data_IF_666477285007
#
_entry.id   IF_666477285007
#
_cell.length_a   1.000
_cell.length_b   1.000
_cell.length_c   1.000
_cell.angle_alpha   90.00
_cell.angle_beta   90.00
_cell.angle_gamma   90.00
#
_symmetry.space_group_name_H-M   'P 1'
#
loop_
_entity.id
_entity.type
_entity.pdbx_description
1 polymer ?
#
# COMPACT_ATOMS: atom_id res chain seq x y z
N UNK A 1 16.95 -4.07 11.62
CA UNK A 1 16.27 -4.56 10.53
C UNK A 1 17.00 -5.20 9.39
N UNK A 2 16.63 -5.55 8.35
CA UNK A 2 17.32 -6.54 7.39
C UNK A 2 18.28 -5.77 6.94
N UNK A 3 18.18 -4.87 5.97
CA UNK A 3 18.41 -3.73 6.00
C UNK A 3 17.96 -2.68 5.45
N UNK A 4 18.98 -1.89 6.22
CA UNK A 4 18.73 -0.40 6.64
C UNK A 4 18.63 0.56 5.00
N UNK A 5 17.92 1.15 4.72
CA UNK A 5 17.88 2.22 3.73
C UNK A 5 18.76 3.05 3.81
N UNK A 6 19.09 4.49 2.79
CA UNK A 6 19.92 4.80 2.92
C UNK A 6 19.61 6.66 2.70
N UNK A 7 19.56 6.91 3.89
CA UNK A 7 19.19 9.04 3.82
C UNK A 7 20.29 9.78 4.35
N UNK A 8 20.70 10.19 3.05
CA UNK A 8 21.79 11.09 3.30
C UNK A 8 21.47 12.77 3.20
N UNK A 9 20.19 12.74 2.11
CA UNK A 9 19.60 14.06 1.91
C UNK A 9 18.21 13.96 2.49
N UNK A 10 17.95 14.54 4.00
CA UNK A 10 16.86 14.69 4.52
C UNK A 10 16.74 16.59 5.32
N UNK A 11 15.35 16.94 4.94
CA UNK A 11 15.05 18.14 5.67
C UNK A 11 14.14 17.46 6.58
N UNK A 12 13.47 18.77 7.54
CA UNK A 12 12.40 18.94 8.15
C UNK A 12 11.61 20.59 7.92
N UNK A 13 9.90 20.28 7.93
CA UNK A 13 9.41 21.79 8.14
C UNK A 13 8.65 21.11 9.10
N UNK A 14 8.34 22.25 9.92
CA UNK A 14 7.61 22.37 11.36
C UNK A 14 6.31 22.79 11.06
N UNK A 15 4.87 22.99 11.03
CA UNK A 15 4.29 23.94 10.93
C UNK A 15 3.83 23.96 12.46
N UNK A 16 3.85 22.90 13.27
CA UNK A 16 3.24 23.04 15.00
C UNK A 16 4.41 24.29 15.20
N UNK A 17 3.76 24.93 16.67
CA UNK A 17 4.35 25.52 17.55
C UNK A 17 5.13 24.69 18.58
N UNK A 18 6.22 24.40 18.05
CA UNK A 18 7.77 23.63 18.58
C UNK A 18 8.53 24.18 18.36
N UNK A 19 10.09 23.65 18.97
CA UNK A 19 11.30 23.01 18.37
C UNK A 19 11.27 21.87 18.00
N UNK A 20 11.34 21.13 16.50
CA UNK A 20 11.63 20.02 15.78
C UNK A 20 13.11 19.48 16.17
N UNK A 21 14.39 20.34 17.00
CA UNK A 21 15.33 19.99 16.93
C UNK A 21 16.02 18.64 18.02
N UNK A 22 15.11 18.58 18.93
CA UNK A 22 15.33 17.35 20.12
C UNK A 22 14.49 15.86 18.94
N UNK A 23 13.64 16.46 18.53
CA UNK A 23 12.65 15.19 17.94
C UNK A 23 13.10 14.78 16.96
N UNK A 24 13.67 15.80 15.97
CA UNK A 24 15.02 15.21 14.88
C UNK A 24 16.01 14.51 15.24
N UNK A 25 16.59 15.20 16.04
CA UNK A 25 18.03 13.88 16.62
C UNK A 25 17.66 12.56 17.45
N UNK A 26 16.60 12.89 18.15
CA UNK A 26 15.83 11.54 18.57
C UNK A 26 15.85 10.28 17.85
N UNK A 27 14.78 11.11 16.70
CA UNK A 27 14.26 10.30 15.31
C UNK A 27 15.52 9.45 14.61
N UNK A 28 16.67 10.66 14.10
CA UNK A 28 17.68 10.04 13.67
C UNK A 28 18.50 8.62 14.35
N UNK A 29 19.02 9.55 15.77
CA UNK A 29 19.27 8.06 16.51
C UNK A 29 18.77 7.09 16.30
N UNK A 30 17.47 6.75 16.45
CA UNK A 30 17.13 5.72 16.19
C UNK A 30 16.83 5.07 15.18
N UNK A 31 16.41 5.65 14.01
CA UNK A 31 16.67 5.10 12.76
C UNK A 31 18.13 4.84 12.63
N UNK A 32 19.44 5.40 13.00
CA UNK A 32 20.40 4.47 13.22
C UNK A 32 20.60 3.22 14.03
N UNK A 33 20.38 3.27 15.24
CA UNK A 33 20.38 2.03 15.91
C UNK A 33 19.38 1.17 15.13
N UNK A 34 18.22 1.38 14.85
CA UNK A 34 17.21 0.45 13.89
C UNK A 34 18.53 -0.40 12.63
N UNK A 35 19.29 0.61 12.07
CA UNK A 35 20.44 -0.22 11.33
C UNK A 35 20.20 1.09 9.90
N UNK A 36 19.23 2.09 10.30
CA UNK A 36 19.58 2.99 8.60
C UNK A 36 20.70 3.53 8.39
N UNK A 37 21.40 3.67 7.20
CA UNK A 37 22.19 5.08 7.56
C UNK A 37 21.82 6.31 6.76
N UNK A 38 21.64 6.75 8.09
CA UNK A 38 20.60 7.93 8.42
C UNK A 38 21.86 9.27 8.28
N UNK A 39 22.20 10.12 7.53
CA UNK A 39 22.80 11.44 7.96
C UNK A 39 22.60 12.22 9.05
N UNK A 40 23.50 12.98 10.16
CA UNK A 40 23.00 13.25 11.71
C UNK A 40 22.20 14.97 11.05
N UNK A 41 23.07 15.30 9.57
CA UNK A 41 22.69 16.73 9.59
C UNK A 41 21.56 16.82 8.65
N UNK A 42 20.15 17.64 8.51
CA UNK A 42 19.68 18.15 7.07
C UNK A 42 20.31 19.14 6.64
N UNK A 43 19.70 18.58 5.44
CA UNK A 43 20.25 19.83 4.05
C UNK A 43 19.95 20.88 4.33
N UNK A 44 19.00 21.63 4.88
CA UNK A 44 18.69 22.76 5.44
C UNK A 44 18.52 22.98 6.86
N UNK A 45 18.82 23.84 7.41
CA UNK A 45 18.20 24.32 8.80
C UNK A 45 16.97 24.09 9.19
N UNK A 46 16.46 23.76 10.29
CA UNK A 46 15.29 23.38 10.74
C UNK A 46 14.58 24.62 11.01
N UNK A 47 13.52 24.83 9.63
CA UNK A 47 12.50 25.93 9.65
C UNK A 47 11.18 26.18 10.17
N UNK A 48 10.62 26.59 10.65
CA UNK A 48 9.17 26.80 10.86
C UNK A 48 8.65 27.26 9.42
N UNK A 49 7.12 26.79 8.84
CA UNK A 49 6.16 26.82 8.00
C UNK A 49 5.23 27.29 8.02
N UNK A 50 4.76 28.53 7.63
CA UNK A 50 3.51 28.49 7.46
C UNK A 50 2.48 28.01 7.49
N UNK A 51 1.52 27.24 9.16
CA UNK A 51 0.19 26.49 8.61
C UNK A 51 -0.58 26.61 7.94
N UNK A 52 -0.91 28.03 7.25
CA UNK A 52 -1.85 28.89 6.26
C UNK A 52 -1.39 28.40 4.88
N UNK A 53 0.06 28.18 4.48
CA UNK A 53 0.89 28.75 3.21
C UNK A 53 1.28 27.08 2.73
N UNK A 54 0.79 26.00 3.36
CA UNK A 54 1.52 24.76 3.01
C UNK A 54 2.03 24.43 1.37
N UNK A 55 1.48 24.50 0.92
CA UNK A 55 1.75 24.11 -0.71
C UNK A 55 2.94 25.11 -0.65
N UNK A 56 2.85 26.49 -0.58
CA UNK A 56 4.12 27.18 -0.80
C UNK A 56 5.39 26.82 -0.12
N UNK A 57 4.86 26.63 1.47
CA UNK A 57 5.87 26.18 2.53
C UNK A 57 6.51 25.10 1.53
N UNK A 58 5.98 24.35 1.17
CA UNK A 58 6.46 22.59 0.35
C UNK A 58 7.59 23.09 -0.63
N UNK A 59 6.62 23.85 -1.86
CA UNK A 59 7.66 24.32 -2.82
C UNK A 59 8.81 25.17 -2.50
N UNK A 60 8.80 26.32 -1.48
CA UNK A 60 9.84 26.88 -1.21
C UNK A 60 10.73 26.08 -0.58
N UNK A 61 10.72 25.24 0.41
CA UNK A 61 11.49 23.53 1.16
C UNK A 61 12.54 23.50 0.07
N UNK A 62 11.85 22.90 -1.13
CA UNK A 62 12.27 21.97 -2.16
C UNK A 62 12.96 22.42 -3.06
N UNK A 63 12.83 23.98 -3.78
CA UNK A 63 13.45 25.26 -4.18
C UNK A 63 14.76 25.07 -3.35
N UNK A 64 14.72 26.03 -2.32
CA UNK A 64 15.64 26.08 -1.23
C UNK A 64 17.09 24.35 -1.14
N UNK A 65 16.24 23.52 -0.85
CA UNK A 65 16.86 21.96 -1.37
C UNK A 65 17.54 21.65 -2.65
N UNK A 66 17.11 22.01 -3.86
CA UNK A 66 16.94 21.67 -5.12
C UNK A 66 18.79 22.27 -5.24
N UNK A 67 18.49 24.01 -4.69
CA UNK A 67 20.02 24.88 -5.55
C UNK A 67 20.84 24.36 -4.48
N UNK A 68 20.93 23.60 -3.63
CA UNK A 68 22.32 22.86 -2.87
C UNK A 68 22.27 21.70 -3.32
N UNK A 69 21.41 21.22 -3.74
CA UNK A 69 21.70 19.50 -4.15
C UNK A 69 22.33 19.59 -5.71
N UNK A 70 22.02 20.35 -6.57
CA UNK A 70 21.88 20.83 -7.53
C UNK A 70 23.12 20.22 -7.96
N UNK A 71 23.93 21.21 -7.27
CA UNK A 71 25.36 20.70 -7.59
C UNK A 71 26.01 19.73 -6.82
N UNK A 72 25.57 18.61 -6.20
CA UNK A 72 26.02 17.77 -5.94
C UNK A 72 25.13 15.95 -7.00
N UNK A 73 24.65 16.56 -7.83
CA UNK A 73 23.79 15.96 -8.74
C UNK A 73 22.53 15.13 -7.72
N UNK A 74 22.42 15.38 -6.66
CA UNK A 74 21.12 14.72 -5.74
C UNK A 74 20.07 15.23 -6.02
N UNK A 75 19.19 14.67 -4.95
CA UNK A 75 17.89 14.99 -4.93
C UNK A 75 17.31 14.72 -3.21
N UNK A 76 16.58 15.61 -2.14
CA UNK A 76 15.78 15.61 -1.43
C UNK A 76 15.34 13.95 -1.26
N UNK A 77 15.78 12.86 -0.12
CA UNK A 77 15.35 11.91 -0.11
C UNK A 77 14.46 11.44 0.93
N UNK A 78 14.35 12.85 1.80
CA UNK A 78 13.37 12.15 3.22
C UNK A 78 12.85 13.73 3.14
N UNK A 79 11.70 14.10 3.70
CA UNK A 79 10.82 15.06 4.13
C UNK A 79 10.28 14.76 5.83
N UNK A 80 10.76 14.97 6.59
CA UNK A 80 10.00 14.82 7.70
C UNK A 80 9.03 16.27 8.05
N UNK A 81 7.96 16.06 8.20
CA UNK A 81 6.79 16.79 8.19
C UNK A 81 6.18 17.24 9.64
N UNK A 82 6.52 17.66 10.69
CA UNK A 82 5.82 18.17 11.91
C UNK A 82 4.11 18.69 11.29
N UNK A 83 2.93 18.10 11.83
CA UNK A 83 1.90 18.93 11.18
C UNK A 83 1.63 19.80 12.28
N UNK A 84 0.33 20.74 12.20
CA UNK A 84 -0.19 21.73 12.32
C UNK A 84 -1.06 21.04 13.98
N UNK A 85 -1.17 22.20 14.94
CA UNK A 85 -1.09 21.64 16.16
C UNK A 85 -2.96 21.70 15.97
N UNK A 86 -3.68 22.38 15.57
CA UNK A 86 -4.94 22.31 14.82
C UNK A 86 -4.82 21.40 13.60
N UNK A 87 -6.35 20.50 13.35
CA UNK A 87 -6.62 19.84 12.63
C UNK A 87 -7.38 20.54 11.63
N UNK A 88 -6.16 21.13 10.50
CA UNK A 88 -6.95 21.81 10.01
C UNK A 88 -7.90 20.44 8.92
N UNK A 89 -8.94 21.20 8.30
CA UNK A 89 -9.81 19.67 6.83
C UNK A 89 -8.67 19.72 6.23
N UNK A 90 -8.20 18.45 5.62
CA UNK A 90 -7.34 18.08 4.42
C UNK A 90 -5.77 18.16 4.77
N UNK A 91 -5.32 18.74 5.65
CA UNK A 91 -3.43 19.17 5.84
C UNK A 91 -3.05 18.22 5.43
N UNK A 92 -3.34 17.05 5.82
CA UNK A 92 -2.53 15.77 5.91
C UNK A 92 -2.33 15.41 3.91
N UNK A 93 -3.56 15.27 3.73
CA UNK A 93 -3.85 15.13 2.37
C UNK A 93 -3.05 15.79 1.21
N UNK A 94 -3.54 17.25 1.24
CA UNK A 94 -2.64 18.32 0.77
C UNK A 94 -1.27 18.20 0.76
N UNK A 95 -0.65 17.90 2.05
CA UNK A 95 1.08 17.68 2.28
C UNK A 95 1.00 16.43 0.92
N UNK A 96 0.37 15.49 1.58
CA UNK A 96 0.79 13.71 0.91
C UNK A 96 0.39 14.31 -1.33
N UNK A 97 -0.90 14.83 -1.38
CA UNK A 97 -0.45 15.35 -2.79
C UNK A 97 0.50 16.19 -3.08
N UNK A 98 0.78 17.32 -2.44
CA UNK A 98 2.13 18.01 -3.55
C UNK A 98 3.21 17.70 -3.21
N UNK A 99 3.54 16.38 -1.97
CA UNK A 99 4.36 15.68 -2.28
C UNK A 99 4.73 14.98 -3.30
N UNK A 100 4.29 14.27 -3.09
CA UNK A 100 3.83 12.78 -3.91
C UNK A 100 3.69 13.02 -5.74
N UNK A 101 2.50 14.12 -5.99
CA UNK A 101 2.15 14.10 -7.25
C UNK A 101 2.91 15.07 -8.08
N UNK A 102 3.57 16.38 -7.73
CA UNK A 102 4.03 17.39 -7.90
C UNK A 102 5.42 17.91 -7.38
N UNK A 103 6.18 17.51 -6.13
CA UNK A 103 7.33 17.42 -6.29
C UNK A 103 7.95 16.40 -5.75
N UNK A 104 7.71 14.81 -6.14
CA UNK A 104 8.61 14.08 -6.05
C UNK A 104 9.37 13.41 -4.96
N UNK A 105 8.79 14.15 -3.99
CA UNK A 105 9.60 13.85 -2.62
C UNK A 105 8.82 12.70 -1.68
N UNK A 106 9.79 11.81 -1.38
CA UNK A 106 9.48 11.30 -0.24
C UNK A 106 8.81 11.60 1.76
N UNK A 107 7.49 11.64 2.10
CA UNK A 107 7.69 12.58 3.43
C UNK A 107 6.99 11.37 4.34
N UNK A 108 7.52 11.92 5.61
CA UNK A 108 7.28 11.17 6.56
C UNK A 108 6.27 12.47 8.06
N UNK A 109 5.11 12.14 8.00
CA UNK A 109 4.23 13.56 8.63
C UNK A 109 4.04 12.91 10.42
N UNK A 110 4.35 13.73 11.02
CA UNK A 110 4.11 13.19 12.71
C UNK A 110 3.20 14.30 13.26
N UNK A 111 2.59 13.51 13.92
CA UNK A 111 1.53 14.74 14.60
C UNK A 111 2.24 15.25 15.57
N UNK A 112 2.35 16.56 16.47
CA UNK A 112 2.86 17.71 17.16
C UNK A 112 3.37 16.78 18.71
N UNK A 113 1.45 15.97 19.00
CA UNK A 113 1.35 15.30 20.14
C UNK A 113 2.56 14.55 20.40
N UNK A 114 2.61 13.64 19.52
CA UNK A 114 3.65 12.92 19.85
C UNK A 114 4.88 12.82 19.76
N UNK A 115 5.19 13.68 18.41
CA UNK A 115 6.63 14.50 18.55
C UNK A 115 7.15 15.23 19.75
N UNK A 116 6.56 15.83 20.43
CA UNK A 116 7.01 16.25 21.52
C UNK A 116 6.88 15.14 22.66
N UNK A 117 6.16 14.26 23.10
CA UNK A 117 6.52 12.91 23.73
C UNK A 117 7.58 12.49 24.01
N UNK A 118 8.34 12.73 22.93
CA UNK A 118 9.69 11.37 22.49
C UNK A 118 9.87 9.95 22.63
N UNK A 119 8.45 9.56 22.54
CA UNK A 119 7.78 7.86 23.37
C UNK A 119 9.00 6.91 22.25
N UNK A 120 10.36 6.21 22.58
CA UNK A 120 10.74 5.37 21.95
C UNK A 120 10.09 4.42 21.06
N UNK A 121 8.53 3.89 21.97
CA UNK A 121 8.11 3.06 20.58
C UNK A 121 7.60 3.62 19.43
N UNK A 122 6.82 5.08 19.96
CA UNK A 122 6.86 6.17 18.62
C UNK A 122 7.77 6.29 17.80
N UNK A 123 8.66 6.64 17.76
CA UNK A 123 10.11 6.63 17.38
C UNK A 123 10.28 5.21 16.36
N UNK A 124 10.41 4.26 16.80
CA UNK A 124 10.84 2.98 16.58
C UNK A 124 9.79 2.83 15.47
N UNK A 125 8.58 3.21 15.62
CA UNK A 125 7.24 2.46 14.62
C UNK A 125 7.38 3.58 13.54
N UNK A 126 8.27 5.02 13.33
CA UNK A 126 8.29 5.90 12.62
C UNK A 126 9.59 5.27 11.63
N UNK A 127 10.69 4.81 12.36
CA UNK A 127 11.80 4.75 11.86
C UNK A 127 11.64 3.05 11.27
N UNK A 128 10.65 2.36 11.48
CA UNK A 128 10.12 1.30 10.47
C UNK A 128 9.58 1.90 9.38
N UNK A 129 8.34 2.73 9.46
CA UNK A 129 7.87 3.33 8.17
C UNK A 129 8.90 3.90 7.18
N UNK A 130 9.93 4.79 7.80
CA UNK A 130 10.77 5.41 7.40
C UNK A 130 11.92 4.78 5.92
N UNK A 131 12.01 3.53 6.90
CA UNK A 131 12.94 2.49 5.93
C UNK A 131 12.23 1.84 4.80
N UNK A 132 11.22 1.73 5.04
CA UNK A 132 10.63 1.25 3.48
C UNK A 132 9.92 2.46 2.84
N UNK A 133 10.05 3.64 3.39
CA UNK A 133 9.85 4.53 2.18
C UNK A 133 11.25 4.94 1.66
N UNK A 134 12.39 4.49 2.26
CA UNK A 134 13.21 4.83 0.93
C UNK A 134 14.21 3.79 0.80
N UNK A 135 13.44 2.68 0.54
CA UNK A 135 13.52 1.67 -0.04
C UNK A 135 14.88 0.18 0.98
N UNK A 136 14.64 0.21 1.94
CA UNK A 136 14.76 -0.98 2.91
C UNK A 136 13.93 -2.04 3.25
N UNK A 137 14.34 -3.13 3.91
CA UNK A 137 13.16 -3.76 4.44
C UNK A 137 13.64 -3.97 5.71
N UNK A 138 12.30 -4.25 6.64
CA UNK A 138 12.43 -4.79 8.06
C UNK A 138 12.68 -5.91 8.63
N UNK A 139 11.96 -6.55 8.06
CA UNK A 139 12.14 -8.10 8.71
C UNK A 139 11.79 -8.73 6.95
N UNK A 140 12.31 -9.59 6.86
CA UNK A 140 12.04 -11.18 5.91
C UNK A 140 11.90 -12.42 6.56
N UNK A 141 11.18 -13.28 5.79
CA UNK A 141 11.03 -15.09 6.37
C UNK A 141 12.11 -15.71 6.55
N UNK A 142 12.81 -16.08 7.69
CA UNK A 142 14.08 -17.32 7.32
C UNK A 142 13.75 -18.32 6.25
N UNK A 143 12.18 -18.66 6.21
CA UNK A 143 12.15 -19.65 4.75
C UNK A 143 12.28 -19.16 3.38
N UNK A 144 11.84 -17.72 3.30
CA UNK A 144 12.27 -16.67 2.06
C UNK A 144 13.92 -17.22 1.80
N UNK A 145 14.75 -17.01 2.80
CA UNK A 145 15.91 -16.57 2.56
C UNK A 145 16.68 -18.27 2.20
N UNK A 146 15.84 -19.09 2.53
CA UNK A 146 16.24 -20.43 2.66
C UNK A 146 15.75 -21.17 1.84
N UNK A 147 14.95 -20.32 0.49
CA UNK A 147 13.88 -20.82 -0.53
C UNK A 147 12.95 -21.88 0.05
N UNK A 148 12.60 -21.64 0.94
CA UNK A 148 11.93 -22.88 1.71
C UNK A 148 10.19 -22.52 1.42
N UNK A 149 9.59 -21.33 1.15
CA UNK A 149 8.57 -21.30 0.78
C UNK A 149 7.81 -22.32 -0.36
N UNK A 150 7.07 -23.37 -0.19
CA UNK A 150 6.36 -24.08 -1.43
C UNK A 150 6.10 -22.80 -2.12
N UNK A 151 5.86 -22.76 -3.97
CA UNK A 151 5.29 -21.93 -4.89
C UNK A 151 5.57 -20.88 -5.10
N UNK A 152 6.27 -20.44 -3.87
CA UNK A 152 7.06 -18.87 -3.71
C UNK A 152 8.24 -18.77 -4.74
N UNK A 153 9.54 -19.34 -3.58
CA UNK A 153 10.84 -19.63 -3.47
C UNK A 153 11.33 -20.26 -4.58
N UNK A 154 10.53 -21.06 -5.30
CA UNK A 154 10.99 -22.16 -6.20
C UNK A 154 11.44 -21.60 -7.92
N UNK A 155 10.70 -20.79 -8.35
CA UNK A 155 10.46 -20.10 -9.46
C UNK A 155 10.11 -18.43 -8.86
N UNK A 156 10.27 -17.68 -9.79
CA UNK A 156 10.03 -16.30 -9.68
C UNK A 156 8.58 -16.04 -9.59
N UNK A 157 7.83 -15.83 -8.65
CA UNK A 157 6.98 -15.42 -8.48
C UNK A 157 6.75 -13.71 -7.45
N UNK A 158 5.28 -13.86 -8.31
CA UNK A 158 4.72 -12.11 -8.01
C UNK A 158 3.81 -12.49 -7.21
N UNK A 159 3.31 -11.45 -6.28
CA UNK A 159 2.60 -11.64 -5.49
C UNK A 159 1.77 -10.23 -5.31
N UNK A 160 0.63 -10.29 -5.91
CA UNK A 160 -0.31 -9.03 -6.03
C UNK A 160 -1.12 -8.97 -4.75
N UNK A 161 -1.43 -7.69 -4.63
CA UNK A 161 -3.18 -7.35 -3.43
C UNK A 161 -3.63 -6.62 -4.08
N UNK A 162 -5.06 -6.17 -4.22
CA UNK A 162 -5.87 -5.60 -4.99
C UNK A 162 -6.99 -5.38 -3.69
N UNK A 163 -7.77 -4.18 -3.89
CA UNK A 163 -8.52 -3.68 -3.18
C UNK A 163 -9.37 -2.71 -4.20
N UNK A 164 -10.44 -2.34 -3.66
CA UNK A 164 -11.63 -0.86 -4.05
C UNK A 164 -12.30 -0.44 -3.04
N UNK A 165 -11.80 0.59 -2.77
CA UNK A 165 -12.35 1.51 -1.93
C UNK A 165 -13.21 2.78 -2.33
N UNK A 166 -15.12 2.51 -2.29
CA UNK A 166 -15.94 3.26 -2.24
C UNK A 166 -15.67 4.78 -1.60
N UNK A 167 -16.92 5.67 -2.19
CA UNK A 167 -17.12 7.02 -1.58
C UNK A 167 -18.01 6.55 -0.08
N UNK A 168 -18.31 7.17 1.30
CA UNK A 168 -19.12 7.33 1.80
C UNK A 168 -20.55 6.76 1.62
N UNK A 169 -21.45 6.55 2.48
CA UNK A 169 -22.57 6.61 2.35
C UNK A 169 -23.08 8.36 2.24
N UNK A 170 -24.08 8.62 1.49
CA UNK A 170 -24.33 9.93 0.76
C UNK A 170 -23.56 10.48 0.02
N UNK A 171 -22.45 10.32 -0.24
CA UNK A 171 -21.80 11.22 -1.71
C UNK A 171 -21.89 10.35 -2.79
N UNK A 172 -22.58 10.35 -3.54
CA UNK A 172 -23.32 10.02 -4.51
C UNK A 172 -22.40 10.14 -6.29
N UNK A 173 -21.75 10.97 -6.27
CA UNK A 173 -20.78 11.53 -7.43
C UNK A 173 -19.37 11.33 -7.44
N UNK A 174 -18.63 10.85 -6.08
CA UNK A 174 -17.28 10.84 -5.81
C UNK A 174 -16.67 9.21 -6.52
N UNK A 175 -16.13 8.90 -7.26
CA UNK A 175 -15.85 7.43 -7.70
C UNK A 175 -15.20 6.29 -6.82
N UNK A 176 -14.93 5.39 -7.35
CA UNK A 176 -14.77 4.22 -6.77
C UNK A 176 -12.58 4.67 -6.96
N UNK A 177 -12.56 3.86 -6.16
CA UNK A 177 -10.70 3.75 -6.71
C UNK A 177 -9.90 2.17 -6.13
N UNK A 178 -9.65 2.14 -7.02
CA UNK A 178 -8.63 0.90 -7.44
C UNK A 178 -7.72 0.55 -7.33
N UNK A 179 -7.06 0.25 -6.37
CA UNK A 179 -5.38 -0.38 -6.17
C UNK A 179 -4.90 -1.44 -6.25
N UNK A 180 -4.06 -1.36 -7.24
CA UNK A 180 -2.94 -2.85 -6.58
C UNK A 180 -1.91 -2.55 -6.69
N UNK A 181 -1.40 -3.39 -5.54
CA UNK A 181 -0.05 -3.82 -5.27
C UNK A 181 0.66 -4.92 -6.07
N UNK A 182 2.08 -4.81 -5.81
CA UNK A 182 2.81 -6.13 -6.23
C UNK A 182 4.39 -5.94 -5.83
N UNK A 183 4.47 -7.44 -5.36
CA UNK A 183 6.20 -7.38 -4.94
C UNK A 183 6.81 -7.47 -5.83
N UNK A 184 7.93 -6.84 -5.59
CA UNK A 184 9.15 -6.14 -6.34
C UNK A 184 10.75 -6.81 -6.14
N UNK A 185 10.76 -7.97 -5.13
CA UNK A 185 12.08 -8.40 -4.60
C UNK A 185 11.90 -9.81 -4.04
N UNK A 186 11.44 -10.49 -5.27
CA UNK A 186 11.69 -12.15 -4.89
C UNK A 186 12.88 -12.12 -4.75
N UNK A 187 13.14 -13.41 -3.92
CA UNK A 187 12.81 -14.73 -3.30
C UNK A 187 11.59 -13.80 -2.01
N UNK A 188 12.08 -12.31 -1.70
CA UNK A 188 11.67 -12.24 -0.48
C UNK A 188 10.60 -11.79 -0.24
N UNK A 189 10.01 -11.37 -1.32
CA UNK A 189 8.48 -10.47 -1.01
C UNK A 189 8.10 -9.73 0.27
N UNK A 190 9.10 -8.92 0.43
CA UNK A 190 8.91 -7.93 1.30
C UNK A 190 8.77 -6.23 0.98
N UNK A 191 8.75 -5.96 -0.57
CA UNK A 191 8.87 -4.68 -1.23
C UNK A 191 7.91 -4.97 -1.86
N UNK A 192 6.65 -4.19 -1.86
CA UNK A 192 5.57 -3.51 -2.79
C UNK A 192 6.02 -2.44 -3.54
N UNK A 193 5.35 -2.61 -4.68
CA UNK A 193 4.99 -0.93 -5.64
C UNK A 193 3.40 -0.61 -6.18
N UNK A 194 2.97 0.16 -5.92
CA UNK A 194 1.48 0.17 -6.09
C UNK A 194 1.38 1.20 -7.11
N UNK A 195 0.16 0.62 -7.98
CA UNK A 195 -0.70 1.64 -8.69
C UNK A 195 -1.84 1.62 -8.54
N UNK A 196 -2.78 2.64 -8.94
CA UNK A 196 -4.06 2.71 -8.34
C UNK A 196 -4.98 3.30 -9.56
N UNK A 197 -6.24 3.89 -9.83
CA UNK A 197 -6.67 4.18 -10.52
C UNK A 197 -8.31 4.35 -10.63
N UNK A 198 -8.90 5.82 -11.08
CA UNK A 198 -10.39 5.97 -10.43
C UNK A 198 -11.20 4.81 -11.53
N UNK A 199 -12.40 4.63 -11.24
CA UNK A 199 -13.30 4.10 -11.62
C UNK A 199 -14.67 4.68 -11.40
N UNK A 200 -15.92 4.10 -12.00
CA UNK A 200 -16.88 4.59 -12.07
C UNK A 200 -17.64 4.48 -10.87
N UNK A 201 -18.74 5.25 -9.72
CA UNK A 201 -19.18 4.94 -8.78
C UNK A 201 -19.59 3.91 -8.45
N UNK A 202 -19.25 3.38 -7.07
CA UNK A 202 -19.73 2.04 -7.00
C UNK A 202 -19.37 0.84 -7.75
N UNK A 203 -18.49 0.96 -8.51
CA UNK A 203 -17.67 -0.11 -9.59
C UNK A 203 -16.78 -0.79 -8.92
N UNK A 204 -17.18 -2.57 -8.04
CA UNK A 204 -16.52 -2.95 -7.28
C UNK A 204 -15.12 -3.94 -8.40
N UNK A 205 -15.72 -4.03 -10.17
CA UNK A 205 -15.18 -4.81 -10.59
C UNK A 205 -13.91 -3.68 -10.98
N UNK A 206 -12.24 -4.30 -11.00
CA UNK A 206 -11.09 -3.56 -11.28
C UNK A 206 -11.20 -3.14 -12.59
N UNK A 207 -11.38 -1.93 -13.70
CA UNK A 207 -11.60 -1.97 -14.39
C UNK A 207 -10.36 -1.94 -15.55
N UNK A 208 -9.08 -1.17 -14.74
CA UNK A 208 -8.33 -0.76 -14.80
C UNK A 208 -6.98 -2.01 -14.50
N UNK A 209 -7.16 -3.03 -14.71
CA UNK A 209 -6.03 -4.22 -14.36
C UNK A 209 -5.52 -4.43 -15.99
N UNK A 210 -6.13 -4.23 -16.68
CA UNK A 210 -5.73 -4.43 -18.36
C UNK A 210 -6.48 -3.68 -19.09
N UNK A 211 -5.96 -2.70 -19.72
CA UNK A 211 -6.12 -1.80 -21.06
C UNK A 211 -5.67 -1.57 -22.13
N UNK A 212 -5.69 -0.78 -23.41
CA UNK A 212 -5.27 -0.46 -24.38
C UNK A 212 -5.76 1.29 -24.36
N UNK A 213 -4.28 1.70 -24.69
CA UNK A 213 -4.34 3.37 -24.50
C UNK A 213 -3.74 3.63 -26.42
N UNK A 214 -4.25 5.14 -26.83
CA UNK A 214 -3.83 5.38 -28.31
C UNK A 214 -2.37 6.18 -27.60
N UNK A 215 -0.99 5.70 -28.16
CA UNK A 215 0.09 6.49 -27.80
C UNK A 215 0.09 7.29 -29.22
N UNK A 216 0.37 8.34 -29.19
CA UNK A 216 0.68 9.35 -30.38
C UNK A 216 1.08 8.23 -31.17
N UNK A 217 2.60 7.81 -31.02
CA UNK A 217 3.45 7.69 -31.92
C UNK A 217 3.28 5.90 -32.32
N UNK A 218 2.50 5.51 -31.81
CA UNK A 218 2.98 3.63 -31.74
C UNK A 218 1.40 3.38 -31.95
N UNK A 219 0.33 3.77 -32.27
CA UNK A 219 -1.30 3.86 -32.48
C UNK A 219 -1.04 2.90 -30.63
N UNK A 220 -2.35 2.20 -30.75
CA UNK A 220 -2.95 0.99 -29.54
C UNK A 220 -1.91 0.45 -29.46
N UNK A 221 -1.75 0.80 -27.47
CA UNK A 221 -0.16 -0.21 -27.20
C UNK A 221 -1.34 -0.60 -25.88
N UNK A 222 -0.48 -1.87 -25.36
CA UNK A 222 -1.43 -2.44 -24.28
C UNK A 222 -0.65 -1.74 -23.06
N UNK A 223 -1.50 -1.39 -22.08
CA UNK A 223 -1.46 -0.79 -20.53
C UNK A 223 -2.19 -1.19 -19.31
N UNK A 224 -2.35 -0.81 -18.47
CA UNK A 224 -2.79 -1.18 -17.39
C UNK A 224 -2.02 -1.45 -16.03
N UNK A 225 -2.54 -2.05 -14.92
CA UNK A 225 -2.31 -2.33 -13.59
C UNK A 225 -1.47 -3.48 -13.60
N UNK A 226 -2.08 -4.42 -14.13
CA UNK A 226 -1.08 -5.45 -13.94
C UNK A 226 0.21 -5.59 -14.74
N UNK A 227 0.06 -5.03 -16.14
CA UNK A 227 1.48 -4.91 -16.87
C UNK A 227 2.53 -3.85 -16.48
N UNK A 228 2.15 -3.11 -16.09
CA UNK A 228 3.13 -2.07 -15.31
C UNK A 228 3.61 -2.66 -14.34
N UNK A 229 2.81 -3.64 -13.32
CA UNK A 229 3.58 -4.32 -12.27
C UNK A 229 4.34 -4.93 -12.54
N UNK A 230 3.89 -6.24 -13.79
CA UNK A 230 4.87 -7.62 -13.88
C UNK A 230 6.01 -6.18 -14.96
N UNK A 231 5.91 -5.23 -15.58
CA UNK A 231 7.25 -4.75 -16.35
C UNK A 231 8.34 -4.02 -14.79
N UNK A 232 7.61 -3.56 -13.90
CA UNK A 232 8.71 -3.34 -12.83
C UNK A 232 9.35 -4.57 -12.06
N UNK A 233 8.61 -5.53 -11.81
CA UNK A 233 9.43 -6.88 -11.67
C UNK A 233 10.30 -7.30 -12.28
N UNK A 234 10.13 -7.10 -13.43
CA UNK A 234 11.04 -7.99 -13.98
C UNK A 234 12.44 -6.71 -14.18
N UNK A 235 12.10 -5.26 -14.03
CA UNK A 235 13.08 -4.51 -13.77
C UNK A 235 13.91 -4.38 -12.45
N UNK A 236 12.92 -4.54 -11.69
CA UNK A 236 13.87 -4.55 -10.20
C UNK A 236 14.61 -6.33 -9.72
N UNK A 237 14.23 -7.38 -10.22
CA UNK A 237 14.47 -8.85 -10.45
C UNK A 237 15.48 -9.07 -11.58
N UNK A 238 15.18 -9.00 -12.64
CA UNK A 238 15.65 -9.39 -13.67
C UNK A 238 14.80 -10.65 -14.64
N UNK A 239 14.01 -10.89 -13.55
CA UNK A 239 13.30 -12.17 -14.15
C UNK A 239 11.89 -11.89 -14.21
N UNK A 240 11.47 -12.69 -15.05
CA UNK A 240 9.65 -12.53 -15.64
C UNK A 240 8.96 -13.73 -14.35
N UNK A 241 8.41 -12.81 -14.04
CA UNK A 241 7.25 -14.03 -13.03
C UNK A 241 7.01 -15.16 -13.76
N UNK A 242 7.25 -16.37 -13.16
CA UNK A 242 6.98 -17.42 -13.44
C UNK A 242 5.77 -18.60 -13.22
N UNK A 243 4.65 -17.20 -11.80
CA UNK A 243 3.93 -17.50 -11.01
C UNK A 243 3.20 -16.40 -10.69
N UNK A 244 1.99 -16.17 -11.06
CA UNK A 244 0.98 -15.00 -10.05
C UNK A 244 -0.10 -15.81 -8.95
N UNK A 245 0.24 -15.29 -7.35
CA UNK A 245 -0.64 -14.92 -6.91
C UNK A 245 -1.25 -13.74 -6.52
N UNK A 246 -2.55 -13.96 -6.33
CA UNK A 246 -3.70 -12.79 -6.36
C UNK A 246 -4.55 -12.52 -5.27
N UNK A 247 -4.08 -11.67 -4.22
CA UNK A 247 -5.03 -11.30 -3.26
C UNK A 247 -6.22 -10.67 -3.48
N UNK A 248 -7.11 -10.36 -3.45
CA UNK A 248 -8.55 -9.46 -3.49
C UNK A 248 -9.39 -9.02 -2.33
N UNK A 249 -9.24 -8.50 -1.91
CA UNK A 249 -9.88 -7.91 -0.43
C UNK A 249 -11.09 -7.01 -0.75
N UNK A 250 -12.08 -7.49 -0.27
CA UNK A 250 -13.41 -6.63 -0.16
C UNK A 250 -14.64 -6.90 -1.72
N UNK A 251 -14.61 -8.43 -1.67
CA UNK A 251 -15.70 -8.62 -2.92
C UNK A 251 -16.84 -9.36 -2.10
N UNK A 252 -17.76 -9.33 -2.13
CA UNK A 252 -18.70 -9.82 -1.66
C UNK A 252 -19.23 -11.29 -2.60
N UNK A 253 -19.74 -12.26 -1.59
CA UNK A 253 -19.63 -13.59 -2.38
C UNK A 253 -20.72 -13.96 -3.59
N UNK A 254 -21.61 -12.70 -3.98
CA UNK A 254 -22.38 -12.41 -4.93
C UNK A 254 -21.64 -12.05 -5.75
N UNK A 255 -20.30 -11.54 -5.90
CA UNK A 255 -19.67 -10.89 -6.97
C UNK A 255 -18.70 -12.17 -7.11
N UNK A 256 -18.33 -13.36 -6.72
CA UNK A 256 -17.60 -13.67 -6.97
C UNK A 256 -17.33 -14.48 -8.40
N UNK A 257 -18.20 -14.33 -9.33
CA UNK A 257 -18.28 -15.13 -10.54
C UNK A 257 -17.78 -14.00 -11.62
N UNK A 258 -18.41 -13.23 -11.14
CA UNK A 258 -17.74 -11.25 -11.98
C UNK A 258 -16.72 -11.12 -11.76
N UNK A 259 -16.38 -10.84 -10.80
CA UNK A 259 -14.89 -10.57 -10.69
C UNK A 259 -13.73 -11.93 -11.12
N UNK A 260 -14.23 -13.00 -10.47
CA UNK A 260 -13.59 -13.88 -11.44
C UNK A 260 -13.11 -13.84 -13.05
N UNK A 261 -14.34 -13.67 -13.83
CA UNK A 261 -14.22 -13.76 -15.01
C UNK A 261 -13.52 -12.49 -15.91
N UNK A 262 -13.65 -11.35 -15.05
CA UNK A 262 -13.70 -10.05 -15.70
C UNK A 262 -11.90 -9.72 -15.17
N UNK A 263 -11.57 -10.15 -13.87
CA UNK A 263 -10.13 -9.99 -13.35
C UNK A 263 -9.37 -10.82 -13.71
N UNK A 264 -9.56 -12.16 -13.78
CA UNK A 264 -8.55 -12.75 -14.42
C UNK A 264 -8.46 -13.25 -15.48
N UNK A 265 -9.20 -12.80 -16.57
CA UNK A 265 -9.24 -12.34 -18.02
C UNK A 265 -8.50 -11.66 -18.04
N UNK A 266 -8.36 -10.32 -17.75
CA UNK A 266 -7.60 -8.99 -17.39
C UNK A 266 -6.15 -9.21 -16.95
N UNK A 267 -5.62 -9.89 -15.99
CA UNK A 267 -4.27 -10.35 -15.91
C UNK A 267 -3.95 -11.39 -16.76
N UNK A 268 -4.54 -12.32 -17.72
CA UNK A 268 -4.30 -12.69 -19.44
C UNK A 268 -4.04 -12.17 -19.96
N UNK A 269 -4.79 -11.29 -20.29
CA UNK A 269 -4.26 -10.02 -21.22
C UNK A 269 -3.32 -9.02 -20.98
N UNK A 270 -3.24 -8.88 -19.79
CA UNK A 270 -1.58 -8.33 -19.87
C UNK A 270 -0.28 -9.07 -19.57
N UNK A 271 -0.36 -10.49 -19.51
CA UNK A 271 -0.05 -11.53 -19.81
C UNK A 271 0.65 -11.44 -20.97
N UNK A 272 -0.46 -12.03 -21.81
CA UNK A 272 -0.44 -11.91 -23.22
C UNK A 272 0.01 -10.69 -24.06
N UNK A 273 -0.19 -9.82 -23.51
CA UNK A 273 0.54 -8.15 -23.99
C UNK A 273 2.27 -8.21 -24.01
N UNK A 274 2.86 -8.63 -22.46
CA UNK A 274 4.02 -8.79 -22.71
C UNK A 274 5.10 -9.40 -23.66
N UNK A 275 4.48 -10.73 -23.82
CA UNK A 275 5.06 -11.36 -24.32
C UNK A 275 4.26 -12.29 -25.16
N UNK A 276 4.28 -12.69 -26.51
CA UNK A 276 3.52 -13.75 -27.27
C UNK A 276 3.74 -15.37 -26.62
N UNK A 277 2.95 -16.28 -25.98
CA UNK A 277 2.66 -17.52 -25.38
C UNK A 277 2.99 -17.09 -23.27
N UNK A 278 3.22 -15.95 -23.24
CA UNK A 278 3.29 -15.77 -21.58
C UNK A 278 2.15 -16.06 -21.37
N UNK A 279 1.62 -17.26 -20.61
CA UNK A 279 1.01 -17.61 -19.70
C UNK A 279 1.31 -18.03 -18.62
N UNK A 280 1.66 -17.20 -16.97
CA UNK A 280 2.18 -18.00 -16.11
C UNK A 280 0.95 -18.05 -15.33
N UNK A 281 0.89 -19.51 -14.51
CA UNK A 281 -0.27 -20.05 -13.71
C UNK A 281 -0.43 -19.35 -12.83
N UNK A 282 -1.82 -18.57 -12.60
CA UNK A 282 -2.67 -17.68 -11.39
C UNK A 282 -2.98 -18.24 -10.32
N UNK A 283 -3.22 -18.28 -9.19
CA UNK A 283 -4.07 -18.66 -8.11
C UNK A 283 -4.69 -17.10 -7.50
N UNK A 284 -6.14 -17.10 -7.46
CA UNK A 284 -7.14 -16.16 -7.20
C UNK A 284 -7.70 -16.01 -6.02
N UNK A 285 -7.43 -15.47 -4.65
CA UNK A 285 -7.73 -15.58 -3.49
C UNK A 285 -8.97 -14.05 -2.94
N UNK A 286 -9.83 -14.52 -2.51
CA UNK A 286 -10.02 -13.41 -2.70
C UNK A 286 -10.22 -13.90 -0.86
N UNK A 287 -10.04 -12.16 -0.16
CA UNK A 287 -10.02 -12.05 1.26
C UNK A 287 -11.25 -10.91 1.69
N UNK A 288 -11.73 -11.81 3.00
CA UNK A 288 -13.33 -10.91 3.26
C UNK A 288 -12.61 -10.72 5.18
N UNK A 289 -12.34 -9.48 4.94
CA UNK A 289 -12.10 -9.68 6.87
C UNK A 289 -13.75 -8.80 7.54
N UNK A 290 -14.96 -8.74 6.69
CA UNK A 290 -16.04 -7.96 7.25
C UNK A 290 -16.97 -8.95 7.21
N UNK A 291 -17.05 -9.70 7.80
CA UNK A 291 -17.81 -10.99 7.56
C UNK A 291 -18.31 -10.78 9.53
N UNK A 292 -19.80 -11.77 9.38
CA UNK A 292 -20.24 -12.53 10.83
C UNK A 292 -19.78 -13.76 11.82
N UNK A 293 -18.81 -14.39 11.18
CA UNK A 293 -17.82 -15.04 11.36
C UNK A 293 -17.35 -14.94 12.52
N UNK A 294 -17.40 -15.68 14.15
CA UNK A 294 -16.27 -15.19 15.13
C UNK A 294 -16.12 -16.74 15.43
N UNK A 295 -15.17 -16.86 15.86
CA UNK A 295 -14.71 -18.18 16.65
C UNK A 295 -14.28 -17.78 17.92
N UNK A 296 -14.41 -18.66 18.90
CA UNK A 296 -14.24 -19.00 20.25
C UNK A 296 -13.59 -19.98 20.67
N UNK A 297 -12.66 -19.83 21.52
CA UNK A 297 -11.74 -21.04 22.25
C UNK A 297 -12.53 -21.75 22.67
N UNK A 298 -12.22 -23.17 23.07
CA UNK A 298 -13.25 -24.02 23.84
C UNK A 298 -12.58 -24.01 25.32
N UNK A 299 -11.27 -23.83 25.40
CA UNK A 299 -10.51 -24.31 26.93
C UNK A 299 -9.66 -22.62 27.10
N UNK A 300 -10.17 -21.98 28.37
CA UNK A 300 -9.23 -21.01 28.60
C UNK A 300 -7.32 -21.00 28.60
N UNK A 301 -7.30 -22.25 28.26
CA UNK A 301 -5.52 -22.74 28.32
C UNK A 301 -5.44 -21.95 26.58
N UNK A 302 -6.25 -22.17 25.84
CA UNK A 302 -5.99 -21.98 23.95
C UNK A 302 -6.21 -21.00 23.57
N UNK A 303 -6.12 -19.69 24.14
CA UNK A 303 -6.55 -18.39 24.35
C UNK A 303 -5.31 -17.41 24.51
N UNK A 304 -5.00 -16.65 23.56
CA UNK A 304 -4.29 -15.25 23.97
C UNK A 304 -4.33 -14.18 25.08
N UNK A 305 -3.60 -13.54 25.41
CA UNK A 305 -3.73 -12.70 26.51
C UNK A 305 -4.96 -11.85 26.63
N UNK A 306 -5.78 -12.13 25.46
CA UNK A 306 -7.35 -11.44 25.99
C UNK A 306 -8.25 -12.20 25.85
N UNK A 307 -7.78 -13.22 25.91
CA UNK A 307 -9.19 -14.21 25.62
C UNK A 307 -9.99 -14.98 24.25
N UNK A 308 -8.68 -14.21 23.33
CA UNK A 308 -9.21 -14.88 21.31
C UNK A 308 -8.65 -15.40 21.42
N UNK A 309 -8.79 -16.75 20.60
CA UNK A 309 -8.09 -17.73 19.71
C UNK A 309 -6.86 -17.19 19.64
N UNK A 310 -5.84 -17.78 19.19
CA UNK A 310 -4.37 -17.77 19.59
C UNK A 310 -4.97 -17.45 18.03
N UNK A 311 -3.18 -16.77 17.64
CA UNK A 311 -2.70 -16.25 16.05
C UNK A 311 -1.84 -17.38 15.69
N UNK A 312 -2.39 -17.98 14.19
CA UNK A 312 -2.37 -18.71 13.22
C UNK A 312 -3.12 -19.94 13.45
N UNK A 313 -4.48 -20.07 14.73
CA UNK A 313 -5.37 -20.70 14.09
C UNK A 313 -6.17 -20.25 12.90
N UNK A 314 -6.45 -21.75 11.81
CA UNK A 314 -6.96 -21.69 11.05
C UNK A 314 -8.33 -22.78 11.03
N UNK A 315 -9.19 -22.36 10.44
CA UNK A 315 -10.69 -23.62 10.46
C UNK A 315 -11.15 -23.63 8.70
N UNK A 316 -10.61 -24.46 8.41
CA UNK A 316 -11.08 -25.26 6.90
C UNK A 316 -12.10 -26.26 6.69
N UNK A 317 -12.44 -26.47 7.77
CA UNK A 317 -13.60 -27.97 8.02
C UNK A 317 -14.85 -27.54 8.88
N UNK A 318 -16.21 -28.03 8.28
CA UNK A 318 -17.29 -27.78 8.83
C UNK A 318 -18.05 -26.58 8.69
N UNK A 319 -17.62 -25.31 8.92
CA UNK A 319 -18.08 -23.85 8.40
C UNK A 319 -17.90 -23.27 7.14
N UNK A 320 -16.74 -24.14 6.55
CA UNK A 320 -16.06 -23.67 4.84
C UNK A 320 -16.99 -23.82 4.18
N UNK A 321 -16.90 -23.68 2.81
CA UNK A 321 -17.98 -23.65 1.58
C UNK A 321 -18.00 -25.61 1.50
N UNK A 322 -18.89 -26.24 1.14
CA UNK A 322 -19.13 -27.32 1.20
C UNK A 322 -18.21 -28.22 0.06
N UNK A 323 -17.90 -27.24 -1.06
CA UNK A 323 -17.04 -27.80 -2.08
C UNK A 323 -16.22 -27.09 -2.62
N UNK A 324 -15.94 -25.53 -1.88
CA UNK A 324 -14.82 -24.59 -2.80
C UNK A 324 -13.69 -24.80 -1.86
N UNK A 325 -12.72 -24.31 -2.28
CA UNK A 325 -11.26 -24.06 -1.33
C UNK A 325 -11.74 -22.76 -0.44
N UNK A 326 -11.84 -22.75 0.58
CA UNK A 326 -12.01 -21.64 1.64
C UNK A 326 -11.47 -22.02 2.89
N UNK A 327 -11.29 -21.28 3.46
CA UNK A 327 -10.55 -21.27 4.72
C UNK A 327 -10.68 -19.72 5.47
N UNK A 328 -11.14 -19.64 7.27
CA UNK A 328 -10.47 -18.70 8.12
C UNK A 328 -9.63 -18.98 8.73
N UNK A 329 -8.44 -17.81 8.53
CA UNK A 329 -7.20 -17.88 9.13
C UNK A 329 -7.63 -16.57 10.60
N UNK A 330 -7.51 -16.63 11.52
CA UNK A 330 -7.10 -15.00 12.31
C UNK A 330 -5.65 -15.63 12.92
N UNK A 331 -4.86 -14.60 11.92
CA UNK A 331 -3.50 -14.25 11.49
C UNK A 331 -2.42 -13.32 12.97
N UNK A 332 -3.89 -12.88 13.43
CA UNK A 332 -3.31 -11.79 14.72
C UNK A 332 -3.52 -11.98 15.81
N UNK A 333 -2.95 -11.33 17.17
CA UNK A 333 -3.42 -11.43 18.52
C UNK A 333 -4.75 -10.28 18.57
N UNK A 334 -5.34 -10.64 19.56
CA UNK A 334 -6.77 -9.69 19.52
C UNK A 334 -5.83 -8.81 20.83
N UNK A 335 -6.20 -7.69 20.65
CA UNK A 335 -5.93 -6.55 21.58
C UNK A 335 -7.22 -5.79 22.37
N UNK A 336 -7.99 -6.26 21.98
CA UNK A 336 -9.80 -5.44 22.31
C UNK A 336 -10.43 -5.80 21.65
N UNK A 337 -11.56 -6.09 22.23
CA UNK A 337 -12.75 -6.95 21.68
C UNK A 337 -12.32 -8.57 21.29
N UNK A 338 -13.45 -9.12 20.44
CA UNK A 338 -13.30 -10.41 19.76
C UNK A 338 -12.64 -10.16 18.59
N UNK A 339 -11.54 -10.81 17.90
CA UNK A 339 -11.06 -11.15 16.87
C UNK A 339 -11.65 -11.73 16.12
N UNK A 340 -11.67 -10.88 14.53
CA UNK A 340 -12.51 -11.24 13.79
C UNK A 340 -10.93 -12.35 12.81
N UNK A 341 -11.44 -12.91 12.34
CA UNK A 341 -10.44 -14.26 11.75
C UNK A 341 -10.84 -13.82 10.26
N UNK A 342 -9.64 -13.70 9.17
CA UNK A 342 -10.07 -13.31 7.92
C UNK A 342 -10.31 -14.51 7.24
N UNK A 343 -11.44 -14.54 6.29
CA UNK A 343 -12.53 -15.70 5.89
C UNK A 343 -11.29 -15.76 3.86
N UNK A 344 -10.63 -16.71 3.31
CA UNK A 344 -9.82 -16.79 2.30
C UNK A 344 -10.47 -17.61 1.23
N UNK A 345 -11.01 -17.23 0.32
CA UNK A 345 -11.49 -18.13 -0.91
C UNK A 345 -10.97 -18.16 -1.88
N UNK A 346 -10.58 -19.30 -2.57
CA UNK A 346 -10.17 -19.69 -3.85
C UNK A 346 -11.07 -19.69 -5.31
N UNK A 347 -10.81 -18.44 -5.48
CA UNK A 347 -11.75 -18.78 -7.01
C UNK A 347 -11.15 -19.23 -8.02
N UNK A 348 -9.80 -19.32 -8.20
CA UNK A 348 -9.07 -20.21 -9.00
C UNK A 348 -7.73 -20.43 -8.72
N UNK A 349 -6.95 -21.44 -9.21
CA UNK A 349 -5.91 -22.19 -8.69
C UNK A 349 -5.26 -22.84 -9.50
N UNK A 350 -4.35 -22.46 -10.71
CA UNK A 350 -3.85 -23.48 -11.42
C UNK A 350 -2.27 -23.74 -11.08
N UNK A 351 -1.89 -23.34 -9.88
CA UNK A 351 -0.92 -23.80 -9.42
C UNK A 351 -0.89 -24.91 -8.64
N UNK A 352 -1.93 -25.21 -8.29
CA UNK A 352 -2.33 -26.12 -7.11
C UNK A 352 -1.56 -26.52 -5.85
N UNK A 353 -2.04 -25.26 -5.52
CA UNK A 353 -2.02 -25.20 -3.94
C UNK A 353 -2.43 -26.43 -2.99
N UNK A 354 -1.80 -26.40 -1.89
CA UNK A 354 -2.64 -27.75 -1.14
C UNK A 354 -2.81 -26.65 -0.14
N UNK A 355 -4.29 -27.22 0.87
CA UNK A 355 -4.41 -26.22 1.63
C UNK A 355 -3.49 -26.19 2.62
N UNK A 356 -2.71 -26.80 3.03
CA UNK A 356 -1.51 -26.22 4.08
C UNK A 356 -0.46 -25.48 3.77
N UNK A 357 0.08 -25.37 2.08
CA UNK A 357 0.42 -24.36 1.56
C UNK A 357 -0.14 -23.32 1.56
N UNK A 358 -1.32 -23.06 1.07
CA UNK A 358 -1.82 -21.61 0.56
C UNK A 358 -2.01 -21.23 2.24
N UNK A 359 -2.28 -21.87 3.24
CA UNK A 359 -2.93 -21.88 4.38
C UNK A 359 -1.44 -21.13 5.31
N UNK A 360 -0.20 -22.24 4.77
CA UNK A 360 1.00 -21.27 5.86
C UNK A 360 1.45 -20.17 5.19
N UNK A 361 1.65 -20.23 3.69
CA UNK A 361 2.09 -19.51 3.26
C UNK A 361 1.52 -18.38 3.41
N UNK A 362 -0.39 -17.57 3.64
CA UNK A 362 -1.15 -16.84 4.09
C UNK A 362 -0.72 -16.48 4.84
N UNK A 363 -0.96 -17.12 6.29
CA UNK A 363 -0.25 -16.79 7.57
C UNK A 363 1.01 -16.31 7.66
N UNK A 364 2.46 -16.78 6.90
CA UNK A 364 3.79 -16.30 6.95
C UNK A 364 3.77 -14.61 6.57
N UNK A 365 2.97 -14.79 5.61
CA UNK A 365 3.13 -13.73 4.63
C UNK A 365 2.73 -12.48 5.82
N UNK A 366 1.54 -12.82 6.79
CA UNK A 366 0.96 -11.73 7.77
C UNK A 366 2.23 -10.86 8.60
N UNK A 367 3.50 -11.94 8.88
CA UNK A 367 4.29 -11.32 9.20
C UNK A 367 5.42 -10.73 8.69
N UNK A 368 5.46 -10.19 7.67
CA UNK A 368 5.93 -8.98 6.40
C UNK A 368 5.79 -7.94 6.46
N UNK A 369 4.20 -7.41 7.32
CA UNK A 369 3.67 -6.13 7.59
C UNK A 369 4.55 -5.08 8.11
N UNK A 370 5.50 -4.04 7.33
CA UNK A 370 6.49 -3.06 7.43
C UNK A 370 6.32 -2.33 8.49
N UNK A 371 4.85 -2.14 8.65
CA UNK A 371 4.57 -1.11 9.70
C UNK A 371 4.60 -1.48 11.24
N UNK A 372 4.57 -3.08 11.41
CA UNK A 372 4.62 -3.26 12.72
C UNK A 372 5.53 -4.29 12.79
N UNK A 373 6.01 -4.36 14.70
CA UNK A 373 6.64 -5.93 14.68
C UNK A 373 5.63 -7.02 15.03
N UNK A 374 4.16 -7.15 14.42
CA UNK A 374 3.54 -7.93 14.97
C UNK A 374 2.83 -8.37 13.69
N UNK A 375 2.11 -9.43 14.10
CA UNK A 375 1.71 -9.99 12.48
C UNK A 375 0.55 -9.67 12.67
N UNK A 376 -0.58 -9.03 11.04
CA UNK A 376 -1.66 -8.54 11.46
C UNK A 376 -2.69 -9.18 10.61
N UNK A 377 -4.00 -8.77 10.42
CA UNK A 377 -5.48 -9.72 10.07
C UNK A 377 -5.64 -10.01 9.00
N UNK A 378 -5.34 -9.61 7.96
CA UNK A 378 -5.07 -10.05 6.61
C UNK A 378 -3.74 -9.99 5.94
N UNK A 379 -3.31 -10.80 5.01
CA UNK A 379 -2.25 -10.84 4.20
C UNK A 379 -1.81 -9.74 3.64
N UNK A 380 -0.65 -8.84 4.03
CA UNK A 380 -0.17 -7.48 3.48
C UNK A 380 -0.18 -6.78 2.09
N UNK A 381 -0.35 -8.01 1.28
CA UNK A 381 -0.44 -7.35 -0.34
C UNK A 381 -2.23 -6.84 0.04
N UNK A 382 -2.95 -7.45 0.55
CA UNK A 382 -4.24 -7.29 0.92
C UNK A 382 -4.02 -5.50 1.40
N UNK A 383 -3.80 -6.11 2.27
CA UNK A 383 -3.36 -4.63 3.44
C UNK A 383 -2.51 -3.51 2.61
N UNK A 384 -1.62 -3.59 1.90
CA UNK A 384 -0.72 -2.43 1.14
C UNK A 384 -1.86 -1.53 0.28
N UNK A 385 -2.64 -2.77 -0.52
CA UNK A 385 -3.92 -2.30 -1.68
C UNK A 385 -4.22 -1.17 -1.09
N UNK A 386 -5.60 -1.94 0.37
CA UNK A 386 -5.92 -0.65 0.73
C UNK A 386 -4.96 0.44 1.29
N UNK A 387 -4.31 0.69 2.02
CA UNK A 387 -3.33 1.69 2.16
C UNK A 387 -3.23 2.41 0.91
N UNK A 388 -2.80 2.23 -0.13
CA UNK A 388 -2.39 2.45 -1.38
C UNK A 388 -3.67 3.23 -2.19
N UNK A 389 -5.27 2.77 -1.56
CA UNK A 389 -6.29 3.11 -2.36
C UNK A 389 -7.04 4.44 -1.34
N UNK A 390 -6.85 4.33 -0.10
CA UNK A 390 -6.82 5.41 0.94
C UNK A 390 -6.15 6.80 0.40
N UNK A 391 -4.86 6.40 -0.01
CA UNK A 391 -3.64 7.19 -0.07
C UNK A 391 -4.38 7.67 -1.49
N UNK A 392 -4.32 7.22 -2.38
CA UNK A 392 -5.12 7.78 -3.41
C UNK A 392 -6.54 8.60 -3.23
N UNK A 393 -7.38 8.03 -2.42
CA UNK A 393 -8.64 9.44 -2.26
C UNK A 393 -7.52 10.55 -1.82
N UNK A 394 -6.56 10.80 -1.20
CA UNK A 394 -6.03 12.43 -0.61
C UNK A 394 -5.44 13.16 -1.77
N UNK A 395 -6.16 12.27 -3.08
CA UNK A 395 -5.17 13.09 -4.09
C UNK A 395 -6.75 14.02 -5.19
N UNK A 396 -7.57 13.44 -4.97
CA UNK A 396 -8.87 13.96 -5.15
C UNK A 396 -9.35 15.23 -4.26
N UNK A 397 -8.59 15.28 -3.22
CA UNK A 397 -8.94 16.41 -2.53
C UNK A 397 -9.38 18.13 -2.45
N UNK A 398 -8.85 18.32 -3.88
CA UNK A 398 -8.58 19.99 -4.54
C UNK A 398 -9.50 19.84 -5.93
N UNK A 399 -10.07 18.77 -6.48
CA UNK A 399 -10.71 18.62 -8.04
C UNK A 399 -12.16 19.31 -7.11
N UNK A 400 -12.71 19.10 -6.38
CA UNK A 400 -13.81 18.95 -5.50
C UNK A 400 -14.21 20.13 -5.37
N UNK A 401 -12.82 20.77 -4.88
CA UNK A 401 -13.22 22.24 -4.20
C UNK A 401 -12.82 23.63 -5.26
N UNK A 402 -12.50 23.09 -6.09
CA UNK A 402 -12.49 24.38 -7.66
C UNK A 402 -13.65 24.18 -8.24
N UNK A 403 -14.89 22.82 -7.93
CA UNK A 403 -16.13 22.55 -8.86
C UNK A 403 -16.94 23.49 -7.57
N UNK A 404 -16.91 23.82 -6.80
CA UNK A 404 -17.98 24.74 -5.82
C UNK A 404 -18.06 26.28 -6.29
N UNK A 405 -17.39 26.86 -7.01
CA UNK A 405 -17.25 28.24 -7.39
C UNK A 405 -18.25 28.20 -8.83
N UNK A 406 -18.85 27.05 -9.69
CA UNK A 406 -19.80 27.76 -10.65
C UNK A 406 -21.15 27.16 -10.06
N UNK A 407 -21.96 28.06 -9.79
CA UNK A 407 -23.32 28.26 -9.73
C UNK A 407 -24.25 27.32 -10.29
N UNK A 408 -25.66 27.45 -9.97
CA UNK A 408 -26.43 26.40 -10.45
C UNK A 408 -26.69 26.20 -11.70
N UNK A 409 -27.13 25.81 -12.95
CA UNK A 409 -28.62 25.94 -13.64
C UNK A 409 -29.29 24.55 -13.62
N UNK A 410 -30.45 24.05 -12.97
CA UNK A 410 -31.14 22.90 -13.29
C UNK A 410 -31.42 22.31 -14.73
N UNK A 411 -30.73 21.71 -15.48
CA UNK A 411 -30.76 21.00 -17.04
C UNK A 411 -30.66 19.54 -16.75
N UNK A 412 -31.61 18.46 -17.22
CA UNK A 412 -31.38 17.20 -16.93
C UNK A 412 -30.28 17.14 -17.89
N UNK A 413 -28.67 16.87 -17.97
CA UNK A 413 -27.58 16.64 -18.45
C UNK A 413 -27.32 15.10 -18.56
N UNK A 414 -27.84 14.04 -19.38
CA UNK A 414 -27.09 12.90 -19.78
C UNK A 414 -25.70 12.99 -19.72
N UNK A 415 -25.12 13.19 -18.57
CA UNK A 415 -23.84 13.60 -18.46
C UNK A 415 -23.01 11.77 -18.86
N UNK A 416 -22.15 11.66 -19.94
CA UNK A 416 -21.07 10.32 -19.61
C UNK A 416 -20.59 10.88 -18.51
N UNK A 417 -20.26 9.68 -18.28
CA UNK A 417 -19.58 9.98 -16.56
C UNK A 417 -18.24 9.87 -16.93
N UNK A 418 -17.69 10.67 -17.45
CA UNK A 418 -15.88 10.67 -17.48
C UNK A 418 -14.93 11.06 -15.91
N UNK A 419 -14.84 10.07 -15.47
CA UNK A 419 -14.41 9.68 -14.23
C UNK A 419 -13.41 10.44 -13.98
N UNK A 420 -12.63 11.53 -13.52
CA UNK A 420 -11.82 12.21 -13.92
C UNK A 420 -10.46 11.61 -13.29
N UNK A 421 -9.30 11.60 -14.18
CA UNK A 421 -8.02 10.82 -14.01
C UNK A 421 -7.72 11.05 -12.56
N UNK A 422 -7.07 10.31 -11.71
CA UNK A 422 -6.13 10.86 -10.83
C UNK A 422 -4.56 11.15 -11.24
N UNK A 423 -4.26 12.07 -10.29
CA UNK A 423 -2.86 12.29 -10.96
C UNK A 423 -1.87 11.27 -10.72
N UNK A 424 -0.64 11.18 -11.55
CA UNK A 424 0.46 10.49 -11.25
C UNK A 424 1.44 10.60 -10.71
N UNK A 425 1.56 9.89 -9.60
CA UNK A 425 2.50 9.89 -8.89
C UNK A 425 4.03 9.97 -9.43
N UNK A 426 4.78 11.14 -9.01
CA UNK A 426 6.16 10.98 -9.84
C UNK A 426 6.57 9.97 -9.60
N UNK A 427 7.57 9.54 -10.63
CA UNK A 427 8.68 8.57 -10.63
C UNK A 427 9.82 8.19 -9.41
N UNK A 428 10.08 8.82 -8.60
CA UNK A 428 11.26 8.92 -8.02
C UNK A 428 10.44 8.95 -6.76
N UNK A 429 9.38 8.42 -6.47
CA UNK A 429 8.37 8.12 -5.48
C UNK A 429 7.59 6.76 -5.83
N UNK A 430 7.30 6.22 -6.55
CA UNK A 430 6.93 5.27 -7.13
C UNK A 430 7.47 3.82 -6.96
N UNK A 431 8.80 4.23 -6.82
CA UNK A 431 9.47 2.74 -6.67
C UNK A 431 9.61 2.26 -5.47
N UNK A 432 9.35 3.37 -4.57
CA UNK A 432 9.24 3.19 -3.17
C UNK A 432 7.91 2.53 -2.10
N UNK A 433 7.50 2.05 -1.23
CA UNK A 433 6.36 1.96 -0.73
C UNK A 433 5.63 3.45 0.08
N UNK A 434 5.60 4.34 -0.62
CA UNK A 434 5.22 5.63 -0.30
C UNK A 434 3.85 5.59 0.57
N UNK A 435 2.83 4.76 0.37
CA UNK A 435 1.55 4.52 1.00
C UNK A 435 1.79 4.09 2.29
N UNK A 436 2.98 3.77 2.98
CA UNK A 436 3.21 3.56 4.00
C UNK A 436 3.41 4.28 5.24
#
# INVERSE_FOLDING_TARGET
MVDGGKVQFWGCLCFAKMDPTMFCQELVTMCQAKGLVFNRDPVVPLSPGNPNQIERELENFNKKCKAILESKQQRLQLLIIIMPDFKGVRTYDKIKRVCETELGIVSQCCQPRQAQKLNKQYLENLALKINVKVGGRNTVLNDAFERRIPLVTDRPTIIFGADVTHPQPGEDSSPSIAAVVASMDWPWVTKYRGVFSAQSHREEIIQDLYKTVVHPQRGVVPSGMIRELIVSFYKATGRKPERIIFYRDGVSEGQFSQVLLYEVDAIRKACASIENGYLPPITFVVVQKRHHTRLFPVRREETDKSGNIMPGTVVDTNICHPREFDFYLNSHAGIQGTSRPAHYHVLFDENRFSADHLQSLTNNLCYTYARCTRSVSIVPPAYYAHLLAFRARYYLSDAADTSDSGSANGGTRNATNVVAALPSIIESVKDNMFFV
#
